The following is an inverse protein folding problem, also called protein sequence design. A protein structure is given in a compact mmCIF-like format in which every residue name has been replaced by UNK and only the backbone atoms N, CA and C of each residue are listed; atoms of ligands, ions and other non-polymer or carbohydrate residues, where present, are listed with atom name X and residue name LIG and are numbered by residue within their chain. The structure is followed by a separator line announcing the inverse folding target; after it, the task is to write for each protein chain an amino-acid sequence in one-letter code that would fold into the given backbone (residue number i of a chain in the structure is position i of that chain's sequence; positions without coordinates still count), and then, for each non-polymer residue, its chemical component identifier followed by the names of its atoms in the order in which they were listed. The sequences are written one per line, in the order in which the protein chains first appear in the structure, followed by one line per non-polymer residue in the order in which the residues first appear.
data_IF_821082127988
#
_entry.id   IF_821082127988
#
_cell.length_a   1.000
_cell.length_b   1.000
_cell.length_c   1.000
_cell.angle_alpha   90.00
_cell.angle_beta   90.00
_cell.angle_gamma   90.00
#
_symmetry.space_group_name_H-M   'P 1'
#
loop_
_entity.id
_entity.type
_entity.pdbx_description
1 polymer ?
#
# COMPACT_ATOMS: atom_id res chain seq x y z
N UNK A 1 -33.78 -27.05 6.04
CA UNK A 1 -32.71 -26.51 4.88
C UNK A 1 -32.77 -25.05 5.18
N UNK A 2 -33.26 -23.81 6.18
CA UNK A 2 -33.09 -22.63 6.09
C UNK A 2 -32.05 -21.76 7.13
N UNK A 3 -31.46 -22.99 7.71
CA UNK A 3 -30.21 -22.29 8.55
C UNK A 3 -29.29 -22.36 7.92
N UNK A 4 -28.91 -23.55 6.89
CA UNK A 4 -27.50 -23.15 6.55
C UNK A 4 -27.33 -22.14 5.76
N UNK A 5 -28.03 -21.39 4.12
CA UNK A 5 -28.34 -20.68 3.80
C UNK A 5 -27.22 -19.01 4.83
N UNK A 6 -27.73 -18.71 6.13
CA UNK A 6 -27.83 -17.99 7.02
C UNK A 6 -25.87 -17.59 7.04
N UNK A 7 -25.51 -19.20 7.33
CA UNK A 7 -24.11 -19.20 7.86
C UNK A 7 -23.54 -18.82 6.57
N UNK A 8 -23.55 -19.43 5.35
CA UNK A 8 -22.67 -19.35 4.05
C UNK A 8 -22.74 -17.20 3.87
N UNK A 9 -23.64 -16.77 3.78
CA UNK A 9 -23.67 -14.67 3.70
C UNK A 9 -22.66 -14.35 4.84
N UNK A 10 -22.76 -14.88 6.02
CA UNK A 10 -22.03 -14.22 7.13
C UNK A 10 -20.38 -14.56 6.55
N UNK A 11 -20.03 -15.24 6.12
CA UNK A 11 -18.43 -15.73 5.65
C UNK A 11 -18.19 -14.52 4.10
N UNK A 12 -19.14 -14.37 3.35
CA UNK A 12 -19.24 -13.21 2.28
C UNK A 12 -18.93 -11.98 3.05
N UNK A 13 -19.69 -11.46 3.82
CA UNK A 13 -19.67 -10.23 4.63
C UNK A 13 -18.17 -10.00 5.52
N UNK A 14 -17.29 -10.87 5.81
CA UNK A 14 -16.16 -11.26 6.71
C UNK A 14 -15.36 -11.17 5.69
N UNK A 15 -15.40 -11.65 4.42
CA UNK A 15 -14.26 -11.40 2.84
C UNK A 15 -14.31 -10.23 2.38
N UNK A 16 -15.09 -9.62 2.28
CA UNK A 16 -15.07 -8.46 1.71
C UNK A 16 -14.56 -7.31 2.72
N UNK A 17 -14.45 -7.22 3.89
CA UNK A 17 -14.09 -6.67 4.67
C UNK A 17 -12.53 -6.64 5.20
N UNK A 18 -11.95 -7.77 5.18
CA UNK A 18 -10.61 -8.50 4.93
C UNK A 18 -9.78 -7.85 3.72
N UNK A 19 -9.80 -7.51 2.14
CA UNK A 19 -8.97 -7.47 1.49
C UNK A 19 -8.84 -5.65 1.49
N UNK A 20 -9.40 -4.91 2.31
CA UNK A 20 -9.10 -3.30 2.49
C UNK A 20 -8.49 -2.89 3.81
N UNK A 21 -8.43 -4.00 4.48
CA UNK A 21 -7.89 -3.93 6.29
C UNK A 21 -6.50 -4.31 5.49
N UNK A 22 -5.80 -5.11 4.55
CA UNK A 22 -4.90 -6.03 4.65
C UNK A 22 -3.51 -4.93 3.93
N UNK A 23 -4.31 -3.70 3.10
CA UNK A 23 -3.08 -2.69 2.52
C UNK A 23 -3.39 -1.33 3.62
N UNK A 24 -4.56 -1.05 4.41
CA UNK A 24 -4.22 -0.04 5.28
C UNK A 24 -2.85 -0.33 6.11
N UNK A 25 -2.39 1.26 6.26
CA UNK A 25 -1.24 1.39 7.29
C UNK A 25 -0.30 1.62 6.35
N UNK A 26 1.42 2.15 7.18
CA UNK A 26 2.19 2.68 6.44
C UNK A 26 3.10 1.63 5.93
N UNK A 27 3.66 1.95 4.58
CA UNK A 27 4.61 1.28 4.11
C UNK A 27 6.06 1.94 3.69
N UNK A 28 6.77 1.53 4.06
CA UNK A 28 8.05 1.62 3.48
C UNK A 28 8.58 1.50 2.04
N UNK A 29 9.28 2.67 1.09
CA UNK A 29 9.31 2.06 -0.38
C UNK A 29 10.74 1.58 -0.12
N UNK A 30 10.52 0.11 -0.79
CA UNK A 30 12.17 -0.56 -1.17
C UNK A 30 12.38 0.33 -2.49
N UNK A 31 14.23 0.49 -1.98
CA UNK A 31 14.81 1.20 -2.96
C UNK A 31 15.94 0.55 -3.84
N UNK A 32 15.61 0.60 -5.27
CA UNK A 32 17.23 -0.11 -6.39
C UNK A 32 16.73 -1.37 -6.33
N UNK A 33 15.55 -2.08 -5.71
CA UNK A 33 15.65 -3.84 -5.53
C UNK A 33 16.49 -3.56 -4.32
N UNK A 34 17.34 -3.30 -3.28
CA UNK A 34 18.15 -3.64 -2.52
C UNK A 34 17.57 -4.62 -1.36
N UNK A 35 16.57 -4.19 -1.05
CA UNK A 35 15.25 -4.55 0.25
C UNK A 35 15.73 -3.18 1.02
N UNK A 36 16.74 -2.33 1.06
CA UNK A 36 16.65 -1.07 1.76
C UNK A 36 15.44 0.00 1.58
N UNK A 37 15.00 0.49 2.52
CA UNK A 37 13.66 1.84 2.75
C UNK A 37 14.61 2.99 3.10
N UNK A 38 15.62 3.66 3.12
CA UNK A 38 16.25 4.49 3.50
C UNK A 38 17.34 4.80 3.12
N UNK A 39 17.78 6.17 2.73
CA UNK A 39 19.47 6.25 2.19
C UNK A 39 20.11 7.55 2.86
N UNK A 40 21.57 7.77 3.30
CA UNK A 40 21.76 8.70 3.57
C UNK A 40 22.01 10.28 2.41
N UNK A 41 21.04 11.20 3.08
CA UNK A 41 21.36 12.37 2.75
C UNK A 41 22.52 13.16 2.72
N UNK A 42 23.08 14.21 2.22
CA UNK A 42 24.27 14.82 2.44
C UNK A 42 24.52 15.59 3.71
N UNK A 43 23.81 15.39 4.63
CA UNK A 43 24.17 16.33 5.86
C UNK A 43 24.01 14.66 6.93
N UNK A 44 24.38 13.71 6.29
CA UNK A 44 24.27 12.42 7.30
C UNK A 44 22.91 12.09 7.98
N UNK A 45 21.64 13.00 7.61
CA UNK A 45 20.53 12.23 7.64
C UNK A 45 20.43 11.33 7.63
N UNK A 46 19.19 10.13 7.67
CA UNK A 46 18.50 9.50 6.86
C UNK A 46 17.37 9.94 6.81
N UNK A 47 16.66 9.66 5.64
CA UNK A 47 15.83 9.78 4.64
C UNK A 47 15.15 8.61 3.95
N UNK A 48 13.63 8.40 4.77
CA UNK A 48 13.03 7.20 4.29
C UNK A 48 11.66 7.73 3.28
N UNK A 49 11.34 6.74 2.53
CA UNK A 49 9.94 7.48 1.42
C UNK A 49 8.86 6.41 2.26
N UNK A 50 7.58 7.21 2.48
CA UNK A 50 6.81 5.68 2.79
C UNK A 50 5.53 6.35 2.04
N UNK A 51 4.53 4.71 1.86
CA UNK A 51 3.21 5.28 1.46
C UNK A 51 2.44 4.74 2.98
N UNK A 52 1.52 5.96 2.79
CA UNK A 52 0.19 5.91 4.41
C UNK A 52 -0.84 5.90 3.44
N UNK A 53 -1.31 4.39 3.60
CA UNK A 53 -2.59 3.92 2.95
C UNK A 53 -3.76 4.28 4.22
N UNK A 54 -4.81 5.34 3.79
CA UNK A 54 -5.60 5.37 5.32
C UNK A 54 -7.37 5.66 4.35
N UNK A 55 -8.11 4.55 4.75
CA UNK A 55 -9.74 4.55 4.16
C UNK A 55 -9.37 4.44 3.09
N UNK A 56 -9.62 5.33 1.95
CA UNK A 56 -9.81 5.03 0.91
C UNK A 56 -8.70 6.54 -0.12
N UNK A 57 -7.37 7.19 0.61
CA UNK A 57 -6.78 7.69 0.39
C UNK A 57 -5.23 7.46 0.88
N UNK A 58 -4.30 7.94 -0.23
CA UNK A 58 -2.72 7.54 -0.27
C UNK A 58 -1.90 8.58 0.30
N UNK A 59 -0.97 9.05 1.05
CA UNK A 59 -0.46 9.84 0.99
C UNK A 59 0.98 9.24 0.85
N UNK A 60 2.28 9.66 0.20
CA UNK A 60 3.75 9.58 0.94
C UNK A 60 4.29 10.75 1.50
N UNK A 61 4.80 10.55 2.54
CA UNK A 61 5.52 10.83 3.62
C UNK A 61 6.85 10.50 3.68
N UNK A 62 7.51 11.89 3.75
CA UNK A 62 9.34 11.43 3.48
C UNK A 62 9.45 11.82 4.81
N UNK A 63 10.36 10.88 5.59
CA UNK A 63 10.71 10.83 6.92
C UNK A 63 12.16 11.52 6.77
N UNK A 64 12.48 12.13 7.55
CA UNK A 64 13.98 12.49 7.95
C UNK A 64 14.32 12.05 9.50
N UNK A 65 14.67 11.75 9.74
CA UNK A 65 15.15 11.10 11.12
C UNK A 65 14.33 10.61 12.22
N UNK A 66 13.58 9.91 11.13
CA UNK A 66 12.07 9.50 11.38
C UNK A 66 10.92 10.45 11.58
N UNK A 67 11.14 12.01 11.72
CA UNK A 67 10.35 12.59 11.40
C UNK A 67 9.58 13.00 10.22
N UNK A 68 8.54 13.24 9.88
CA UNK A 68 7.96 13.55 8.70
C UNK A 68 8.22 14.69 7.96
N UNK A 69 8.97 14.95 7.27
CA UNK A 69 9.38 16.62 6.70
C UNK A 69 8.49 16.96 5.73
N UNK A 70 7.83 16.20 5.31
CA UNK A 70 6.65 16.51 4.23
C UNK A 70 5.51 15.02 4.08
N UNK A 71 4.38 15.53 3.72
CA UNK A 71 3.32 14.71 3.36
C UNK A 71 2.60 14.97 2.02
N UNK A 72 2.98 14.05 0.96
CA UNK A 72 1.76 14.50 -0.13
C UNK A 72 0.78 13.73 -0.29
N UNK A 73 -0.32 14.61 -0.55
CA UNK A 73 -1.57 13.76 -1.17
C UNK A 73 -1.22 13.29 -2.60
N UNK A 74 -1.29 11.70 -2.64
CA UNK A 74 -1.29 11.19 -4.30
C UNK A 74 -2.11 10.50 -5.05
N UNK A 75 -3.35 10.49 -3.83
CA UNK A 75 -4.59 10.34 -5.11
C UNK A 75 -5.89 9.36 -3.80
N UNK A 76 -6.61 8.88 -4.29
CA UNK A 76 -7.96 8.43 -4.05
C UNK A 76 -7.72 7.05 -4.45
N UNK A 77 -7.53 5.95 -4.06
CA UNK A 77 -7.66 4.69 -4.15
C UNK A 77 -8.97 3.95 -3.54
N UNK A 78 -8.71 2.83 -4.61
CA UNK A 78 -10.03 1.48 -4.48
C UNK A 78 -9.48 0.31 -5.08
N UNK A 79 -9.70 -0.61 -3.79
CA UNK A 79 -9.30 -2.14 -4.04
C UNK A 79 -10.43 -3.18 -5.29
N UNK A 80 -10.12 -4.11 -5.97
CA UNK A 80 -11.16 -5.21 -6.35
C UNK A 80 -10.64 -6.09 -6.62
N UNK A 81 -10.84 -7.12 -6.09
CA UNK A 81 -9.98 -8.69 -6.16
C UNK A 81 -7.92 -7.78 -5.92
N UNK A 82 -7.29 -8.52 -6.42
CA UNK A 82 -5.87 -8.20 -6.80
C UNK A 82 -5.35 -6.91 -6.78
N UNK A 83 -6.25 -5.87 -7.88
CA UNK A 83 -6.05 -5.07 -8.02
C UNK A 83 -6.26 -3.88 -7.42
N UNK A 84 -5.84 -2.96 -7.21
CA UNK A 84 -5.58 -1.52 -6.50
C UNK A 84 -5.63 -0.35 -7.85
N UNK A 85 -6.76 0.82 -7.84
CA UNK A 85 -6.97 1.67 -8.84
C UNK A 85 -6.71 2.83 -7.69
N UNK A 86 -5.87 3.61 -8.54
CA UNK A 86 -5.36 4.81 -7.87
C UNK A 86 -5.99 5.81 -8.84
N UNK A 87 -6.44 7.77 -8.45
CA UNK A 87 -6.91 8.34 -9.20
C UNK A 87 -6.37 9.82 -8.41
N UNK A 88 -4.90 10.20 -8.94
CA UNK A 88 -4.79 11.55 -8.43
C UNK A 88 -5.68 12.73 -8.37
N UNK A 89 -5.12 13.96 -7.98
CA UNK A 89 -5.69 15.37 -7.94
C UNK A 89 -5.96 15.77 -9.07
N UNK A 90 -5.87 15.05 -10.40
CA UNK A 90 -5.88 15.72 -11.65
C UNK A 90 -7.14 14.95 -12.47
N UNK A 91 -7.63 13.65 -11.44
CA UNK A 91 -8.67 12.74 -12.12
C UNK A 91 -7.64 11.43 -13.11
N UNK A 92 -6.24 11.64 -13.32
CA UNK A 92 -5.81 10.25 -13.88
C UNK A 92 -5.22 9.43 -13.04
N UNK A 93 -6.15 8.24 -13.80
CA UNK A 93 -6.35 7.13 -13.36
C UNK A 93 -4.70 6.25 -13.58
N UNK A 94 -4.63 5.52 -12.93
CA UNK A 94 -3.43 4.40 -12.73
C UNK A 94 -4.32 3.31 -11.60
N UNK A 95 -4.35 1.75 -12.59
CA UNK A 95 -4.68 0.51 -12.22
C UNK A 95 -3.44 -0.03 -12.07
N UNK A 96 -3.03 -1.15 -10.89
CA UNK A 96 -1.96 -1.70 -10.58
C UNK A 96 -2.76 -3.18 -9.88
N UNK A 97 -1.56 -4.44 -10.55
CA UNK A 97 -1.64 -5.59 -9.64
C UNK A 97 -0.90 -5.57 -7.91
N UNK A 98 -1.41 -6.08 -7.42
CA UNK A 98 -1.00 -6.10 -6.23
C UNK A 98 -0.78 -7.44 -4.97
N UNK A 99 0.34 -7.92 -4.50
CA UNK A 99 0.27 -9.18 -3.66
C UNK A 99 0.88 -8.92 -2.31
N UNK A 100 0.10 -9.04 -1.68
CA UNK A 100 0.71 -9.18 -0.58
C UNK A 100 1.36 -10.24 0.08
N UNK A 101 2.12 -10.88 0.42
CA UNK A 101 3.08 -12.21 1.40
C UNK A 101 3.83 -11.37 2.60
N UNK A 102 3.60 -11.70 3.65
CA UNK A 102 3.77 -11.49 5.09
C UNK A 102 3.89 -9.85 5.32
N UNK A 103 4.71 -9.16 5.01
CA UNK A 103 5.18 -7.77 5.62
C UNK A 103 5.18 -7.00 4.42
N UNK A 104 6.04 -7.40 3.07
CA UNK A 104 5.91 -7.56 1.92
C UNK A 104 5.17 -7.06 0.67
N UNK A 105 4.22 -6.09 0.50
CA UNK A 105 3.54 -5.65 -0.98
C UNK A 105 4.41 -5.39 -1.73
N UNK A 106 3.99 -6.23 -3.44
CA UNK A 106 4.82 -6.07 -4.47
C UNK A 106 3.10 -5.79 -5.30
N UNK A 107 3.77 -4.24 -5.79
CA UNK A 107 2.74 -3.68 -7.06
C UNK A 107 3.79 -4.13 -8.23
N UNK A 108 2.59 -4.72 -9.16
CA UNK A 108 3.06 -4.86 -10.89
C UNK A 108 2.31 -4.07 -11.72
N UNK A 109 2.85 -4.51 -13.20
CA UNK A 109 2.15 -3.29 -13.84
C UNK A 109 0.88 -4.33 -14.29
N UNK A 110 -0.33 -3.87 -14.52
CA UNK A 110 -1.42 -4.82 -14.93
C UNK A 110 -1.41 -5.41 -16.49
N UNK A 111 -0.85 -4.74 -17.05
CA UNK A 111 -0.02 -5.23 -19.13
C UNK A 111 0.84 -6.41 -19.08
N UNK A 112 1.91 -5.98 -17.57
CA UNK A 112 3.34 -6.49 -17.94
C UNK A 112 3.48 -7.32 -16.53
N UNK A 113 3.25 -8.43 -16.01
CA UNK A 113 2.99 -8.87 -14.49
C UNK A 113 4.30 -8.97 -14.19
N UNK A 114 5.17 -9.39 -14.82
CA UNK A 114 6.77 -9.67 -14.33
C UNK A 114 7.24 -8.48 -14.07
N UNK A 115 6.73 -6.59 -14.60
CA UNK A 115 7.33 -5.89 -14.29
C UNK A 115 6.81 -5.71 -12.98
N UNK A 116 7.88 -5.14 -11.81
CA UNK A 116 7.43 -4.70 -10.64
C UNK A 116 7.48 -3.07 -11.00
N UNK A 117 6.39 -2.64 -10.10
CA UNK A 117 6.38 -1.02 -10.39
C UNK A 117 6.85 -0.11 -9.04
N UNK A 118 7.03 -1.07 -7.96
CA UNK A 118 7.09 -1.14 -6.80
C UNK A 118 7.17 -1.95 -5.59
N UNK A 119 8.17 -2.19 -4.59
CA UNK A 119 7.60 -3.14 -3.27
C UNK A 119 7.88 -2.18 -2.18
N UNK A 120 7.14 -2.73 -1.21
CA UNK A 120 6.88 -1.59 -0.09
C UNK A 120 6.62 -3.22 0.94
N UNK A 121 7.29 -1.98 2.24
CA UNK A 121 7.65 -2.90 3.10
C UNK A 121 6.74 -2.43 4.21
N UNK A 122 6.00 -3.25 5.05
CA UNK A 122 4.66 -2.72 6.49
C UNK A 122 5.62 -2.28 7.65
N UNK A 123 5.31 -0.88 7.86
CA UNK A 123 5.58 -0.48 8.98
C UNK A 123 4.91 -0.60 10.04
N UNK A 124 5.51 -1.55 11.28
CA UNK A 124 4.52 -1.67 12.40
C UNK A 124 4.90 -0.30 13.50
N UNK A 125 3.23 -0.36 13.63
CA UNK A 125 3.31 0.69 14.44
C UNK A 125 3.37 0.70 16.35
N UNK A 126 4.82 -0.21 16.43
CA UNK A 126 4.99 -0.41 17.44
C UNK A 126 6.35 -0.20 17.57
N UNK A 127 6.93 1.25 17.44
CA UNK A 127 8.21 1.58 17.16
C UNK A 127 8.60 3.19 17.77
#
# INVERSE_FOLDING_TARGET
MKKLIFCCLCIFILMACGERHAIAGRWAMELDDSGDTSFLIANDSICSPELRFERDTIYMDIKNDGKTSSSTFMGIYSIKDDQIRVVDQLGKERICRFRIEDSIMTVTDISQPDKIVMRLRRINENG
#
